data_IF_800733642840
#
_entry.id   IF_800733642840
#
_cell.length_a   1.000
_cell.length_b   1.000
_cell.length_c   1.000
_cell.angle_alpha   90.00
_cell.angle_beta   90.00
_cell.angle_gamma   90.00
#
_symmetry.space_group_name_H-M   'P 1'
#
loop_
_entity.id
_entity.type
_entity.pdbx_description
1 polymer ?
#
# COMPACT_ATOMS: atom_id res chain seq x y z
N UNK A 1 -33.00 -25.02 -6.14
CA UNK A 1 -31.95 -25.22 -4.57
C UNK A 1 -30.87 -26.08 -4.60
N UNK A 2 -29.86 -25.88 -5.29
CA UNK A 2 -28.38 -26.19 -5.76
C UNK A 2 -27.89 -25.41 -4.69
N UNK A 3 -27.42 -25.96 -3.05
CA UNK A 3 -26.48 -25.73 -2.46
C UNK A 3 -24.81 -25.96 -2.93
N UNK A 4 -24.30 -24.80 -3.29
CA UNK A 4 -23.13 -24.22 -3.41
C UNK A 4 -22.11 -24.36 -2.26
N UNK A 5 -21.70 -25.51 -2.18
CA UNK A 5 -21.03 -26.01 -0.78
C UNK A 5 -19.44 -24.93 -0.83
N UNK A 6 -19.63 -24.25 -0.42
CA UNK A 6 -18.33 -23.47 0.05
C UNK A 6 -17.41 -24.83 0.69
N UNK A 7 -16.01 -24.90 0.40
CA UNK A 7 -15.01 -25.59 0.74
C UNK A 7 -14.98 -25.43 2.22
N UNK A 8 -15.79 -25.28 3.08
CA UNK A 8 -15.63 -25.32 4.42
C UNK A 8 -14.65 -26.00 5.14
N UNK A 9 -13.36 -25.88 5.01
CA UNK A 9 -12.00 -26.54 5.65
C UNK A 9 -10.69 -26.31 5.02
N UNK A 10 -10.60 -25.15 4.97
CA UNK A 10 -8.83 -24.96 4.58
C UNK A 10 -8.52 -25.07 6.33
N UNK A 11 -8.49 -26.12 6.58
CA UNK A 11 -7.90 -26.02 8.22
C UNK A 11 -6.83 -24.90 8.48
N UNK A 12 -7.00 -24.52 10.03
CA UNK A 12 -5.98 -23.24 10.48
C UNK A 12 -4.71 -23.88 10.57
N UNK A 13 -4.15 -22.88 9.54
CA UNK A 13 -2.23 -22.77 9.07
C UNK A 13 -1.66 -22.32 10.26
N UNK A 14 -1.92 -23.22 11.76
CA UNK A 14 -1.49 -22.71 13.38
C UNK A 14 -0.71 -24.08 13.59
N UNK A 15 0.85 -24.20 14.15
CA UNK A 15 1.55 -25.49 14.39
C UNK A 15 0.85 -25.69 15.65
N UNK A 16 1.00 -27.28 16.06
CA UNK A 16 -0.08 -27.44 17.44
C UNK A 16 1.13 -26.85 18.60
N UNK A 17 0.19 -26.27 19.18
CA UNK A 17 0.66 -25.47 20.39
C UNK A 17 0.88 -26.42 21.95
N UNK A 18 1.92 -26.49 22.12
CA UNK A 18 2.43 -27.62 23.14
C UNK A 18 3.11 -26.13 24.35
N UNK A 19 2.86 -26.72 25.48
CA UNK A 19 3.43 -25.69 26.52
C UNK A 19 4.21 -26.90 27.53
N UNK A 20 5.41 -26.98 27.65
CA UNK A 20 6.16 -27.55 28.77
C UNK A 20 5.37 -27.35 29.58
N UNK A 21 5.26 -28.93 30.35
CA UNK A 21 4.68 -28.87 31.53
C UNK A 21 5.83 -29.60 32.66
N UNK A 22 5.82 -28.73 33.94
CA UNK A 22 7.30 -28.52 34.64
C UNK A 22 6.76 -29.47 35.64
N UNK A 23 7.48 -30.30 36.21
CA UNK A 23 7.19 -31.36 37.09
C UNK A 23 8.57 -31.29 37.79
N UNK A 24 8.55 -31.85 39.40
CA UNK A 24 9.94 -32.07 40.64
C UNK A 24 10.68 -32.72 39.97
N UNK A 25 11.88 -32.41 39.66
CA UNK A 25 12.93 -33.73 39.37
C UNK A 25 13.48 -33.42 37.72
N UNK A 26 12.36 -32.58 36.84
CA UNK A 26 12.51 -32.78 35.57
C UNK A 26 13.80 -31.75 34.81
N UNK A 27 15.06 -32.76 34.61
CA UNK A 27 15.97 -31.98 33.66
C UNK A 27 15.21 -31.05 32.70
N UNK A 28 15.51 -30.15 31.93
CA UNK A 28 15.48 -29.05 31.52
C UNK A 28 16.93 -28.76 30.36
N UNK A 29 16.83 -28.60 29.11
CA UNK A 29 17.66 -28.23 28.14
C UNK A 29 17.79 -27.40 26.87
N UNK A 30 18.42 -26.83 26.28
CA UNK A 30 18.48 -25.80 25.29
C UNK A 30 17.30 -25.75 24.46
N UNK A 31 16.69 -27.15 23.87
CA UNK A 31 15.76 -27.54 23.48
C UNK A 31 14.48 -27.44 23.65
N UNK A 32 14.28 -27.18 25.23
CA UNK A 32 13.07 -27.18 26.13
C UNK A 32 12.97 -25.75 26.08
N UNK A 33 13.58 -24.72 26.55
CA UNK A 33 13.51 -23.15 26.68
C UNK A 33 13.47 -22.73 25.56
N UNK A 34 13.67 -23.73 23.75
CA UNK A 34 13.93 -22.96 23.16
C UNK A 34 12.74 -23.20 22.61
N UNK A 35 11.90 -24.52 22.55
CA UNK A 35 10.61 -24.78 22.63
C UNK A 35 9.47 -23.59 23.20
N UNK A 36 9.95 -23.33 24.83
CA UNK A 36 8.75 -22.19 25.22
C UNK A 36 8.86 -20.90 24.58
N UNK A 37 10.14 -20.84 23.83
CA UNK A 37 10.22 -19.59 23.43
C UNK A 37 9.43 -19.38 22.16
N UNK A 38 9.34 -20.61 20.85
CA UNK A 38 8.65 -20.55 20.05
C UNK A 38 7.25 -20.94 20.57
N UNK A 39 6.41 -21.32 21.48
CA UNK A 39 5.54 -21.44 21.79
C UNK A 39 4.84 -20.01 22.48
N UNK A 40 5.77 -19.03 22.92
CA UNK A 40 5.14 -17.55 23.13
C UNK A 40 5.07 -16.98 21.78
N UNK A 41 6.01 -16.98 21.24
CA UNK A 41 6.31 -16.50 19.73
C UNK A 41 4.95 -16.80 18.48
N UNK A 42 4.81 -17.86 18.35
CA UNK A 42 3.66 -18.76 17.72
C UNK A 42 2.17 -18.07 18.54
N UNK A 43 2.93 -18.29 19.50
CA UNK A 43 0.86 -17.64 20.08
C UNK A 43 0.39 -16.24 20.19
N UNK A 44 1.51 -14.96 20.18
CA UNK A 44 2.05 -13.85 20.10
C UNK A 44 1.88 -13.66 18.11
N UNK A 45 2.35 -14.27 17.46
CA UNK A 45 2.01 -14.02 16.18
C UNK A 45 0.74 -14.63 15.30
N UNK A 46 0.02 -15.62 15.95
CA UNK A 46 -1.38 -16.00 15.89
C UNK A 46 -2.57 -14.90 16.45
N UNK A 47 -1.97 -13.72 17.66
CA UNK A 47 -2.82 -13.13 18.20
C UNK A 47 -2.94 -11.76 17.32
N UNK A 48 -1.94 -11.48 16.62
CA UNK A 48 -1.19 -10.45 15.50
C UNK A 48 -2.60 -10.96 14.29
N UNK A 49 -1.83 -11.88 13.86
CA UNK A 49 -2.45 -12.30 12.20
C UNK A 49 -3.64 -12.42 11.83
N UNK A 50 -4.14 -13.15 13.67
CA UNK A 50 -5.85 -13.79 13.06
C UNK A 50 -6.77 -12.55 13.90
N UNK A 51 -6.30 -11.89 15.16
CA UNK A 51 -7.34 -10.96 15.72
C UNK A 51 -7.56 -9.30 15.21
N UNK A 52 -5.92 -9.33 15.00
CA UNK A 52 -6.22 -7.56 14.44
C UNK A 52 -5.30 -7.82 12.77
N UNK A 53 -4.67 -8.39 12.39
CA UNK A 53 -3.85 -8.34 10.93
C UNK A 53 -3.03 -8.39 11.16
N UNK A 54 -2.62 -7.62 9.73
CA UNK A 54 -1.32 -7.36 9.02
C UNK A 54 -1.15 -6.32 8.71
N UNK A 55 -0.03 -5.51 8.21
CA UNK A 55 0.23 -4.23 7.36
C UNK A 55 1.00 -3.03 8.46
N UNK A 56 1.10 -2.21 7.59
CA UNK A 56 1.76 -0.55 8.52
C UNK A 56 0.93 -0.03 9.42
N UNK A 57 1.19 -0.33 10.49
CA UNK A 57 0.76 0.68 11.79
C UNK A 57 0.31 1.78 12.15
N UNK A 58 2.04 2.54 11.72
CA UNK A 58 2.49 3.89 12.02
C UNK A 58 3.97 3.73 11.76
N UNK A 59 4.03 5.26 11.15
CA UNK A 59 5.60 5.33 10.48
C UNK A 59 5.46 4.95 9.26
N UNK A 60 7.83 4.36 9.43
CA UNK A 60 7.67 3.98 8.17
C UNK A 60 7.59 4.72 6.40
N UNK A 61 7.47 5.92 6.91
CA UNK A 61 7.52 6.64 5.86
C UNK A 61 8.99 6.72 4.71
N UNK A 62 8.46 6.62 3.41
CA UNK A 62 9.70 6.44 2.50
C UNK A 62 9.59 8.02 2.35
N UNK A 63 10.75 8.82 2.09
CA UNK A 63 11.22 10.32 2.23
C UNK A 63 12.56 10.04 1.40
N UNK A 64 12.81 11.62 0.69
CA UNK A 64 13.79 11.76 0.03
C UNK A 64 14.63 11.99 0.76
N UNK A 65 15.74 11.91 0.65
CA UNK A 65 17.20 11.70 1.35
C UNK A 65 17.33 13.69 0.91
N UNK A 66 17.55 14.45 2.33
CA UNK A 66 17.89 15.59 1.43
C UNK A 66 19.44 15.80 1.15
N UNK A 67 19.54 16.83 -0.11
CA UNK A 67 20.81 16.99 -0.41
C UNK A 67 22.02 17.39 -0.15
N UNK A 68 22.08 17.49 1.51
CA UNK A 68 23.24 18.15 2.03
C UNK A 68 23.56 17.51 2.84
N UNK A 69 22.82 16.05 3.37
CA UNK A 69 23.01 14.73 4.67
C UNK A 69 24.18 14.05 3.38
N UNK A 70 25.43 14.70 3.14
CA UNK A 70 26.55 13.86 3.62
C UNK A 70 26.77 13.30 5.11
N UNK A 71 25.71 12.30 5.60
CA UNK A 71 25.84 12.45 7.45
C UNK A 71 27.40 11.46 7.46
N UNK A 72 28.49 11.54 8.29
CA UNK A 72 29.55 10.46 8.57
C UNK A 72 28.60 9.18 8.57
N UNK A 73 29.35 8.32 8.38
CA UNK A 73 28.63 6.69 8.63
C UNK A 73 29.10 6.23 10.25
N UNK A 74 27.71 7.10 10.94
CA UNK A 74 27.67 6.92 12.23
C UNK A 74 26.42 6.42 12.09
N UNK A 75 26.35 5.05 12.52
CA UNK A 75 25.08 4.41 13.25
C UNK A 75 25.20 3.14 12.24
N UNK A 76 25.78 2.00 12.04
CA UNK A 76 25.65 0.41 11.29
C UNK A 76 24.18 0.12 11.98
N UNK A 77 23.44 0.35 11.75
CA UNK A 77 21.94 -0.36 12.05
C UNK A 77 22.48 -1.74 10.90
N UNK A 78 23.01 -2.60 11.52
CA UNK A 78 23.28 -3.76 10.59
C UNK A 78 22.06 -4.31 10.18
N UNK A 79 21.05 -4.44 9.07
CA UNK A 79 20.22 -5.04 8.46
C UNK A 79 21.21 -5.86 8.03
N UNK A 80 21.67 -7.71 7.72
CA UNK A 80 22.03 -8.11 6.62
C UNK A 80 22.40 -8.20 5.64
N UNK A 81 23.22 -8.12 4.91
CA UNK A 81 22.91 -8.39 3.39
C UNK A 81 22.58 -9.83 3.11
N UNK A 82 21.60 -9.31 1.99
CA UNK A 82 21.14 -10.85 1.28
C UNK A 82 22.54 -11.89 0.74
N UNK A 83 22.79 -13.28 1.60
CA UNK A 83 24.28 -13.64 0.65
C UNK A 83 23.59 -15.40 0.17
N UNK A 84 23.59 -15.32 -0.93
CA UNK A 84 23.86 -16.16 -1.64
C UNK A 84 25.01 -17.27 -1.65
N UNK A 85 24.11 -18.36 -1.53
CA UNK A 85 25.33 -20.08 -1.38
C UNK A 85 26.08 -20.05 -2.13
N UNK A 86 27.34 -20.23 -1.81
CA UNK A 86 28.11 -21.18 -2.14
C UNK A 86 29.44 -21.59 -2.07
N UNK A 87 29.97 -22.84 -1.86
CA UNK A 87 31.38 -22.97 -0.81
C UNK A 87 32.97 -23.01 -1.34
N UNK A 88 33.49 -22.63 -0.16
CA UNK A 88 35.08 -22.38 0.21
C UNK A 88 35.77 -23.37 -0.63
N UNK A 89 36.94 -22.94 -1.64
CA UNK A 89 38.21 -23.46 -1.89
C UNK A 89 39.44 -22.47 -1.25
N UNK A 90 39.76 -23.46 -1.02
CA UNK A 90 41.06 -23.26 -0.02
C UNK A 90 42.44 -22.68 -0.93
N UNK A 91 43.36 -21.83 -0.20
CA UNK A 91 44.52 -21.76 -0.23
C UNK A 91 45.60 -21.24 0.54
N UNK A 92 46.74 -22.34 0.85
CA UNK A 92 47.88 -22.24 2.06
C UNK A 92 48.76 -21.35 1.11
N UNK A 93 49.70 -20.54 2.14
CA UNK A 93 50.60 -19.47 1.98
C UNK A 93 51.87 -19.29 1.88
N UNK A 94 52.82 -18.44 0.68
CA UNK A 94 53.98 -18.53 0.86
C UNK A 94 54.14 -17.14 1.02
N UNK A 95 55.85 -16.98 1.37
CA UNK A 95 56.36 -15.76 1.82
C UNK A 95 57.51 -15.54 1.46
N UNK A 96 57.60 -14.03 1.48
CA UNK A 96 58.87 -13.35 1.00
C UNK A 96 58.59 -11.82 0.62
N UNK A 97 60.05 -11.18 1.54
CA UNK A 97 60.48 -10.46 1.64
C UNK A 97 60.70 -9.13 0.18
N UNK A 98 60.91 -7.94 0.94
CA UNK A 98 61.65 -6.55 0.51
C UNK A 98 61.41 -5.42 -0.20
N UNK A 99 61.62 -4.04 0.50
CA UNK A 99 61.23 -2.87 0.14
C UNK A 99 62.52 -2.59 -0.65
N UNK A 100 61.39 -1.58 -2.18
CA UNK A 100 62.72 -1.00 -2.66
C UNK A 100 61.69 0.53 -3.04
N UNK A 101 62.27 1.52 -3.21
CA UNK A 101 62.12 2.91 -3.05
C UNK A 101 61.47 3.35 -4.79
N UNK A 102 60.60 4.56 -4.83
CA UNK A 102 59.55 5.27 -5.42
C UNK A 102 60.40 5.52 -7.16
N UNK A 103 60.33 6.54 -7.98
CA UNK A 103 59.34 7.77 -8.22
C UNK A 103 57.97 7.87 -9.48
N UNK A 104 57.04 8.41 -9.19
CA UNK A 104 56.41 8.91 -9.74
C UNK A 104 56.47 8.26 -11.44
N UNK A 105 54.86 8.08 -11.96
CA UNK A 105 54.47 7.99 -13.00
C UNK A 105 52.65 7.89 -13.24
N UNK A 106 52.49 9.18 -13.34
CA UNK A 106 51.07 9.48 -14.02
C UNK A 106 49.73 8.10 -13.50
N UNK A 107 49.72 9.32 -12.45
CA UNK A 107 47.76 8.47 -12.14
C UNK A 107 46.79 8.72 -13.49
N UNK A 108 46.89 7.62 -14.11
CA UNK A 108 46.04 7.42 -15.33
C UNK A 108 44.21 7.64 -14.40
N UNK A 109 43.74 8.52 -14.87
CA UNK A 109 42.25 9.09 -14.59
C UNK A 109 41.40 8.11 -14.83
N UNK A 110 41.12 6.82 -14.24
CA UNK A 110 40.27 6.14 -13.96
C UNK A 110 38.90 6.74 -14.68
N UNK A 111 38.11 6.24 -15.17
CA UNK A 111 36.46 6.51 -15.57
C UNK A 111 35.95 7.10 -14.09
N UNK A 112 35.91 8.45 -13.69
CA UNK A 112 34.66 8.96 -12.56
C UNK A 112 33.41 8.08 -12.65
N UNK A 113 33.87 7.24 -11.50
CA UNK A 113 32.53 6.18 -11.33
C UNK A 113 31.37 7.81 -10.74
N UNK A 114 30.64 7.82 -11.73
CA UNK A 114 29.40 9.02 -11.41
C UNK A 114 28.98 8.41 -10.42
N UNK A 115 29.01 9.34 -9.40
CA UNK A 115 27.95 8.16 -8.30
C UNK A 115 26.87 8.66 -8.14
N UNK A 116 25.82 7.20 -7.63
CA UNK A 116 24.58 6.98 -7.43
C UNK A 116 24.01 8.04 -6.45
N UNK A 117 23.28 8.57 -7.21
CA UNK A 117 22.43 9.52 -5.72
C UNK A 117 20.86 9.16 -5.35
N UNK A 118 20.52 7.97 -6.12
CA UNK A 118 19.10 7.62 -5.87
C UNK A 118 19.35 6.78 -4.62
N UNK A 119 18.87 7.81 -3.29
CA UNK A 119 18.79 7.09 -2.14
C UNK A 119 17.62 7.48 -1.53
N UNK A 120 16.76 6.92 -0.59
CA UNK A 120 15.53 7.15 0.17
C UNK A 120 15.94 7.24 1.62
N UNK A 121 14.82 7.52 2.19
CA UNK A 121 14.96 7.40 3.58
C UNK A 121 13.71 7.09 4.15
N UNK A 122 13.99 5.34 4.90
CA UNK A 122 12.70 5.01 6.11
C UNK A 122 12.62 5.72 7.04
N UNK A 123 11.67 5.57 7.65
CA UNK A 123 11.28 6.67 8.75
C UNK A 123 11.10 5.67 9.66
N UNK A 124 11.41 5.88 10.96
CA UNK A 124 11.24 5.24 12.33
C UNK A 124 9.66 4.56 11.87
N UNK A 125 9.23 3.31 12.72
CA UNK A 125 7.61 2.62 12.85
C UNK A 125 7.74 1.28 13.36
N UNK A 126 6.39 0.94 12.85
CA UNK A 126 5.93 -0.41 13.64
C UNK A 126 5.12 -0.86 12.54
N UNK A 127 5.24 -1.88 11.96
CA UNK A 127 4.57 -2.98 11.15
C UNK A 127 4.32 -4.42 11.57
N UNK A 128 3.55 -5.41 10.85
CA UNK A 128 3.32 -6.12 11.31
C UNK A 128 3.28 -7.33 10.15
N UNK A 129 3.86 -7.88 9.77
CA UNK A 129 4.02 -8.69 8.63
C UNK A 129 2.73 -10.30 8.46
N UNK A 130 2.33 -10.76 7.52
CA UNK A 130 1.46 -11.78 7.02
C UNK A 130 1.28 -13.06 7.69
N UNK A 131 2.64 -12.73 8.67
CA UNK A 131 2.86 -14.51 9.88
C UNK A 131 2.50 -14.38 11.06
N UNK A 132 2.23 -12.77 11.28
CA UNK A 132 1.99 -12.26 12.65
C UNK A 132 3.12 -11.13 13.38
N UNK A 133 4.54 -11.40 12.61
CA UNK A 133 5.92 -11.02 13.26
C UNK A 133 5.47 -9.54 13.21
N UNK A 134 6.37 -9.11 14.57
CA UNK A 134 5.77 -7.45 14.43
C UNK A 134 7.97 -7.03 13.85
N UNK A 135 7.65 -6.27 12.33
CA UNK A 135 8.56 -5.46 12.25
C UNK A 135 9.00 -3.84 12.65
N UNK A 136 9.78 -3.72 13.42
CA UNK A 136 9.96 -2.67 14.24
C UNK A 136 11.54 -2.11 13.55
N UNK A 137 11.29 -0.54 13.33
CA UNK A 137 12.39 0.21 12.72
C UNK A 137 12.23 1.52 13.73
N UNK A 138 13.51 0.63 14.29
CA UNK A 138 13.74 2.17 16.03
C UNK A 138 14.26 3.66 15.31
N UNK A 139 15.34 3.44 14.58
CA UNK A 139 16.06 4.53 13.78
C UNK A 139 15.70 4.76 12.14
N UNK A 140 15.70 5.68 11.73
CA UNK A 140 15.24 5.78 10.16
C UNK A 140 16.62 5.22 9.64
N UNK A 141 16.36 4.94 8.25
CA UNK A 141 17.75 4.39 8.01
C UNK A 141 17.94 4.38 5.98
N UNK A 142 18.83 5.22 5.57
CA UNK A 142 18.51 6.15 4.29
C UNK A 142 19.39 4.31 3.66
N UNK A 143 18.38 4.14 2.35
CA UNK A 143 18.51 2.69 1.51
C UNK A 143 19.14 3.57 0.24
N UNK A 144 20.22 3.05 -0.17
CA UNK A 144 20.64 2.62 -1.48
C UNK A 144 19.62 1.78 -2.73
N UNK A 145 19.03 2.85 -3.62
CA UNK A 145 18.00 1.77 -4.24
C UNK A 145 19.12 1.25 -5.32
N UNK A 146 19.57 1.56 -6.03
CA UNK A 146 20.54 0.83 -6.86
C UNK A 146 21.57 -0.42 -5.87
N UNK A 147 22.00 -0.38 -4.64
CA UNK A 147 22.85 -1.51 -4.25
C UNK A 147 21.60 -2.06 -3.90
N UNK A 148 20.75 -2.03 -3.36
CA UNK A 148 19.45 -2.96 -3.00
C UNK A 148 18.75 -3.76 -4.01
N UNK A 149 18.57 -3.32 -5.15
CA UNK A 149 18.29 -3.43 -6.21
C UNK A 149 18.81 -5.07 -6.51
N UNK A 150 17.78 -5.90 -6.66
CA UNK A 150 18.90 -7.30 -7.66
C UNK A 150 19.24 -6.82 -8.88
N UNK A 151 20.68 -7.51 -8.84
CA UNK A 151 21.66 -6.96 -10.17
C UNK A 151 20.78 -7.49 -11.80
N UNK A 152 19.84 -8.44 -11.42
CA UNK A 152 19.08 -8.91 -12.64
C UNK A 152 17.96 -7.63 -13.17
N UNK A 153 17.37 -7.02 -12.02
CA UNK A 153 16.14 -6.76 -11.92
C UNK A 153 16.45 -4.84 -12.17
N UNK A 154 17.54 -4.39 -13.01
CA UNK A 154 18.26 -2.80 -13.16
C UNK A 154 17.73 -2.30 -14.14
N UNK A 155 17.11 -2.59 -15.04
CA UNK A 155 16.63 -2.41 -16.38
C UNK A 155 15.56 -2.20 -16.51
N UNK A 156 14.89 -1.15 -14.84
CA UNK A 156 14.04 -0.25 -14.79
C UNK A 156 14.14 0.75 -14.16
N UNK A 157 13.06 2.41 -14.41
CA UNK A 157 13.00 2.90 -14.20
C UNK A 157 12.13 3.38 -12.73
N UNK A 158 10.90 2.56 -12.57
CA UNK A 158 10.33 2.21 -11.34
C UNK A 158 10.60 0.94 -10.57
N UNK A 159 10.96 1.45 -9.22
CA UNK A 159 11.09 0.43 -8.31
C UNK A 159 10.42 0.62 -7.31
N UNK A 160 9.88 -0.86 -6.51
CA UNK A 160 9.10 -0.98 -4.83
C UNK A 160 10.26 -1.06 -3.78
N UNK A 161 10.16 -0.46 -3.01
CA UNK A 161 10.60 -0.19 -1.49
C UNK A 161 9.89 -1.27 -0.19
N UNK A 162 10.35 -2.04 0.37
CA UNK A 162 9.58 -2.86 1.11
C UNK A 162 10.46 -3.54 2.34
N UNK A 163 9.93 -3.48 3.35
CA UNK A 163 10.63 -4.14 4.49
C UNK A 163 9.83 -5.70 4.66
N UNK A 164 10.94 -6.24 5.40
CA UNK A 164 10.30 -7.82 5.61
C UNK A 164 10.96 -7.86 7.30
N UNK A 165 10.63 -8.76 8.39
CA UNK A 165 10.83 -9.29 9.71
C UNK A 165 12.46 -10.39 9.06
N UNK A 166 13.27 -10.17 10.22
CA UNK A 166 14.54 -10.86 10.04
C UNK A 166 15.07 -11.46 11.37
N UNK A 167 15.63 -12.37 11.57
CA UNK A 167 16.61 -12.36 12.76
C UNK A 167 18.17 -12.75 12.41
N UNK A 168 18.27 -12.40 13.45
CA UNK A 168 20.45 -12.97 13.44
C UNK A 168 20.66 -13.03 14.49
N UNK A 169 21.87 -13.66 14.38
CA UNK A 169 22.41 -14.15 15.93
C UNK A 169 23.59 -13.18 16.04
N UNK A 170 23.83 -12.57 17.57
CA UNK A 170 24.26 -11.60 18.04
C UNK A 170 24.88 -12.21 19.48
N UNK A 171 25.97 -11.42 19.65
CA UNK A 171 27.03 -11.46 20.71
C UNK A 171 27.54 -12.87 21.10
N UNK A 172 28.71 -12.97 19.92
CA UNK A 172 29.61 -14.31 19.95
C UNK A 172 30.28 -14.33 21.48
N UNK A 173 29.87 -15.60 21.49
CA UNK A 173 30.58 -16.26 22.68
C UNK A 173 30.79 -17.12 22.96
N UNK A 174 32.08 -17.42 23.39
CA UNK A 174 32.68 -18.90 23.43
C UNK A 174 32.07 -20.56 23.90
N UNK A 175 31.82 -21.18 23.83
CA UNK A 175 30.61 -22.26 23.82
C UNK A 175 31.96 -22.84 25.48
N UNK A 176 31.48 -23.20 26.19
CA UNK A 176 32.55 -24.12 27.64
C UNK A 176 32.92 -25.80 27.36
N UNK A 177 31.83 -26.31 26.63
CA UNK A 177 31.69 -27.51 25.89
C UNK A 177 31.46 -27.73 24.05
N UNK A 178 32.29 -28.34 23.67
CA UNK A 178 32.46 -28.61 22.50
C UNK A 178 31.19 -29.54 22.62
N UNK A 179 30.51 -29.93 21.22
CA UNK A 179 29.98 -30.73 20.82
C UNK A 179 30.44 -31.89 20.27
N UNK A 180 30.28 -32.90 20.48
CA UNK A 180 30.93 -34.17 21.10
C UNK A 180 32.31 -34.46 19.89
N UNK A 181 31.59 -34.20 19.11
CA UNK A 181 32.62 -34.65 17.39
C UNK A 181 33.55 -33.42 16.92
N UNK A 182 33.43 -32.08 17.79
CA UNK A 182 34.45 -30.98 16.92
C UNK A 182 35.91 -30.53 17.71
N UNK A 183 37.14 -30.52 17.15
CA UNK A 183 38.22 -30.62 17.86
C UNK A 183 38.58 -28.89 18.62
N UNK A 184 37.39 -27.74 17.91
CA UNK A 184 37.69 -26.92 17.99
C UNK A 184 36.32 -26.31 18.98
N UNK A 185 36.25 -25.01 19.92
CA UNK A 185 35.47 -24.99 20.72
C UNK A 185 34.66 -23.54 19.10
N UNK A 186 33.26 -23.98 18.76
CA UNK A 186 32.95 -22.87 17.35
C UNK A 186 32.63 -21.53 18.27
N UNK A 187 32.35 -20.51 17.51
CA UNK A 187 32.15 -19.36 17.97
C UNK A 187 30.66 -19.45 17.86
N UNK A 188 30.18 -19.92 19.11
CA UNK A 188 28.47 -19.52 19.22
C UNK A 188 27.65 -18.53 19.31
N UNK A 189 26.67 -17.82 19.44
CA UNK A 189 26.19 -16.83 19.75
C UNK A 189 25.31 -16.73 20.73
N UNK A 190 25.13 -16.11 21.82
CA UNK A 190 24.18 -16.21 22.74
C UNK A 190 22.94 -15.61 22.94
N UNK A 191 22.85 -14.80 21.97
CA UNK A 191 21.39 -13.87 21.23
C UNK A 191 21.19 -14.02 20.22
N UNK A 192 19.46 -14.15 20.09
CA UNK A 192 19.02 -13.53 18.73
C UNK A 192 18.77 -12.39 18.43
N UNK A 193 18.69 -11.90 17.74
CA UNK A 193 18.39 -10.17 17.87
C UNK A 193 16.83 -10.15 16.49
N UNK A 194 15.98 -9.76 16.78
CA UNK A 194 14.93 -9.34 16.04
C UNK A 194 15.29 -8.29 14.82
N UNK A 195 15.02 -8.25 13.65
CA UNK A 195 16.02 -6.85 13.03
C UNK A 195 14.67 -6.83 11.60
N UNK A 196 15.38 -6.11 10.71
CA UNK A 196 14.35 -6.37 9.31
C UNK A 196 15.26 -6.47 8.48
N UNK A 197 14.84 -6.61 7.19
CA UNK A 197 15.46 -6.63 5.68
C UNK A 197 14.77 -5.72 5.27
N UNK A 198 15.45 -5.00 3.95
CA UNK A 198 15.09 -4.08 3.27
C UNK A 198 14.84 -4.76 1.98
N UNK A 199 13.98 -4.70 1.35
CA UNK A 199 13.59 -5.77 0.05
C UNK A 199 13.68 -4.17 -1.28
N UNK A 200 14.60 -3.52 -2.53
CA UNK A 200 14.42 -3.51 -3.63
C UNK A 200 13.67 -4.26 -4.49
N UNK A 201 13.32 -4.16 -5.77
CA UNK A 201 12.50 -4.84 -6.76
C UNK A 201 12.32 -4.03 -7.83
N UNK A 202 12.33 -4.35 -8.89
CA UNK A 202 11.98 -3.97 -10.04
C UNK A 202 10.50 -4.22 -10.82
N UNK A 203 10.02 -5.32 -9.85
CA UNK A 203 8.65 -5.92 -10.54
C UNK A 203 7.68 -5.25 -9.43
N UNK A 204 6.29 -5.50 -10.41
CA UNK A 204 5.38 -5.53 -9.55
C UNK A 204 5.19 -5.90 -8.25
N UNK A 205 4.84 -5.58 -7.57
CA UNK A 205 4.56 -6.57 -6.60
C UNK A 205 3.32 -7.32 -5.96
N UNK A 206 2.95 -8.57 -6.18
CA UNK A 206 1.81 -8.97 -5.95
C UNK A 206 1.03 -8.95 -5.07
N UNK A 207 -0.63 -8.72 -5.08
CA UNK A 207 -1.43 -8.22 -4.26
C UNK A 207 -1.67 -9.27 -3.49
N UNK A 208 -2.31 -9.12 -2.26
CA UNK A 208 -2.91 -10.64 -1.34
C UNK A 208 -4.28 -10.06 -1.39
N UNK A 209 -4.78 -10.87 -2.08
CA UNK A 209 -5.64 -11.74 -2.76
C UNK A 209 -6.54 -12.24 -1.85
N UNK A 210 -6.69 -12.98 -0.93
CA UNK A 210 -6.94 -13.32 0.59
C UNK A 210 -8.31 -12.73 1.25
N UNK A 211 -9.47 -13.53 1.02
CA UNK A 211 -10.41 -12.59 1.98
C UNK A 211 -9.85 -12.72 3.59
N UNK A 212 -9.61 -13.92 4.14
CA UNK A 212 -9.25 -14.40 5.20
C UNK A 212 -7.49 -14.25 5.47
N UNK A 213 -6.84 -13.42 6.20
CA UNK A 213 -5.87 -13.20 6.16
C UNK A 213 -4.93 -14.49 7.26
N UNK A 214 -6.35 -15.27 8.08
CA UNK A 214 -5.70 -15.69 9.39
C UNK A 214 -5.36 -17.30 8.46
N UNK A 215 -6.53 -17.48 8.17
CA UNK A 215 -6.32 -19.17 8.01
C UNK A 215 -5.08 -19.52 6.40
N UNK A 216 -4.82 -18.71 5.61
CA UNK A 216 -4.02 -19.57 4.89
C UNK A 216 -2.94 -18.70 4.73
N UNK A 217 -2.01 -19.42 4.40
CA UNK A 217 0.07 -18.32 4.75
C UNK A 217 -0.61 -17.38 3.35
N UNK A 218 0.22 -16.56 3.03
CA UNK A 218 0.93 -15.71 2.02
C UNK A 218 1.69 -15.80 1.65
N UNK A 219 1.53 -15.30 0.03
CA UNK A 219 2.19 -16.21 -0.98
C UNK A 219 4.12 -15.06 -0.67
N UNK A 220 3.66 -14.21 -0.15
CA UNK A 220 4.76 -13.10 0.54
C UNK A 220 4.68 -12.30 1.81
N UNK A 221 5.91 -11.98 2.29
CA UNK A 221 5.74 -11.66 3.47
C UNK A 221 6.19 -10.31 3.52
N UNK A 222 6.76 -9.41 2.46
CA UNK A 222 7.09 -8.31 2.32
C UNK A 222 6.27 -7.34 2.30
N UNK A 223 6.41 -6.37 3.40
CA UNK A 223 5.19 -5.21 3.31
C UNK A 223 5.94 -4.16 2.81
N UNK A 224 4.88 -3.43 1.85
CA UNK A 224 5.48 -2.56 0.37
C UNK A 224 5.25 -1.52 1.14
N UNK A 225 6.10 -0.58 0.82
CA UNK A 225 5.87 0.89 1.58
C UNK A 225 5.77 2.15 0.63
N UNK A 226 6.61 1.90 -0.25
CA UNK A 226 6.36 2.62 -1.68
C UNK A 226 6.87 1.66 -3.06
N UNK A 227 6.23 2.52 -3.90
CA UNK A 227 6.20 2.75 -5.42
C UNK A 227 7.08 4.01 -5.30
N UNK A 228 8.01 3.65 -6.46
CA UNK A 228 9.01 5.04 -6.46
C UNK A 228 9.16 5.35 -8.05
N UNK A 229 8.58 6.01 -8.71
CA UNK A 229 8.61 6.14 -10.60
C UNK A 229 9.76 7.25 -11.05
N UNK A 230 9.86 7.02 -12.48
CA UNK A 230 11.01 7.62 -13.07
C UNK A 230 12.15 7.77 -12.51
N UNK A 231 12.80 6.60 -11.42
CA UNK A 231 14.19 6.80 -11.42
C UNK A 231 15.17 6.74 -11.99
N UNK A 232 16.36 8.25 -11.70
CA UNK A 232 17.10 8.39 -12.03
C UNK A 232 18.31 8.02 -11.32
N UNK A 233 19.48 7.40 -11.44
CA UNK A 233 20.23 6.70 -10.70
C UNK A 233 21.20 6.98 -10.16
N UNK A 234 21.56 8.29 -11.35
CA UNK A 234 22.37 9.95 -10.58
C UNK A 234 21.64 11.03 -10.19
N UNK A 235 20.44 11.04 -10.05
CA UNK A 235 19.96 12.23 -9.37
C UNK A 235 19.35 11.73 -7.91
N UNK A 236 18.93 12.67 -6.86
CA UNK A 236 18.64 12.33 -5.88
C UNK A 236 17.20 11.83 -6.01
N UNK A 237 16.33 11.42 -5.70
CA UNK A 237 14.79 10.97 -5.47
C UNK A 237 14.20 12.40 -4.72
N UNK A 238 12.85 12.50 -5.76
CA UNK A 238 12.49 13.55 -5.34
C UNK A 238 11.04 12.91 -4.54
N UNK A 239 10.19 14.09 -3.80
CA UNK A 239 9.00 13.95 -3.49
C UNK A 239 7.90 13.44 -4.02
N UNK A 240 7.41 13.70 -5.26
CA UNK A 240 6.46 13.50 -6.29
C UNK A 240 6.68 12.02 -7.14
N UNK A 241 7.92 11.37 -7.03
CA UNK A 241 8.31 10.32 -7.41
C UNK A 241 8.00 8.90 -6.59
N UNK A 242 7.70 9.41 -5.45
CA UNK A 242 7.43 8.40 -4.25
C UNK A 242 6.07 8.28 -3.69
N UNK A 243 5.61 7.33 -4.35
CA UNK A 243 4.18 6.55 -3.74
C UNK A 243 3.74 5.51 -2.92
N UNK A 244 3.10 6.33 -2.06
CA UNK A 244 2.74 5.57 -0.75
C UNK A 244 1.97 4.76 -0.69
N UNK A 245 0.76 4.67 -1.52
CA UNK A 245 -0.42 4.30 -1.70
C UNK A 245 -0.50 2.75 -1.91
N UNK A 246 0.92 2.05 -2.47
CA UNK A 246 0.76 0.57 -2.14
C UNK A 246 0.79 -0.33 -0.61
N UNK A 247 0.62 0.81 0.06
CA UNK A 247 0.93 0.28 1.52
C UNK A 247 -0.34 -0.12 2.06
N UNK A 248 -0.02 -1.63 2.65
CA UNK A 248 -1.03 -2.31 3.33
C UNK A 248 -1.35 -1.26 4.72
N UNK A 249 -2.72 -0.54 5.06
CA UNK A 249 -3.02 -0.06 6.11
C UNK A 249 -3.06 -1.49 7.40
N UNK A 250 -2.63 -1.30 8.44
CA UNK A 250 -2.61 -2.63 9.45
C UNK A 250 -4.13 -2.37 9.73
N UNK A 251 -4.63 -3.83 10.19
CA UNK A 251 -6.35 -4.10 10.48
C UNK A 251 -6.16 -5.83 9.13
N UNK A 252 -7.09 -6.11 10.05
CA UNK A 252 -7.57 -7.64 9.76
C UNK A 252 -8.21 -8.03 8.07
N UNK A 253 -8.48 -6.86 7.37
CA UNK A 253 -9.33 -7.20 6.14
C UNK A 253 -8.85 -5.33 5.13
N UNK A 254 -8.62 -5.22 4.60
CA UNK A 254 -8.20 -4.03 3.38
C UNK A 254 -9.78 -3.59 2.87
N UNK A 255 -10.13 -2.41 3.68
CA UNK A 255 -11.75 -2.29 2.90
C UNK A 255 -11.89 -1.59 1.55
N UNK A 256 -12.75 -2.13 1.01
CA UNK A 256 -12.55 -1.75 -0.62
C UNK A 256 -13.78 -0.54 -0.38
N UNK A 257 -12.56 0.88 -0.88
CA UNK A 257 -13.15 1.99 -0.59
C UNK A 257 -13.25 2.57 -1.86
N UNK A 258 -14.75 3.78 -2.44
CA UNK A 258 -14.72 4.51 -3.39
C UNK A 258 -13.34 5.49 -3.57
N UNK A 259 -12.85 5.03 -5.02
CA UNK A 259 -11.39 6.18 -5.39
C UNK A 259 -11.44 6.95 -6.27
N UNK A 260 -12.76 7.08 -6.79
CA UNK A 260 -12.86 8.09 -7.96
C UNK A 260 -14.15 8.07 -8.16
N UNK A 261 -14.98 9.97 -8.67
CA UNK A 261 -15.89 9.84 -9.31
C UNK A 261 -15.64 10.84 -10.53
N UNK A 262 -16.48 10.86 -11.32
CA UNK A 262 -16.61 12.03 -12.59
C UNK A 262 -17.16 12.98 -12.56
N UNK A 263 -17.69 13.56 -11.27
CA UNK A 263 -18.35 14.77 -11.05
C UNK A 263 -17.49 15.41 -9.51
N UNK A 264 -17.55 16.93 -9.53
CA UNK A 264 -17.01 17.75 -9.13
C UNK A 264 -17.99 17.75 -7.45
N UNK A 265 -18.02 17.45 -6.44
CA UNK A 265 -18.93 17.50 -5.22
C UNK A 265 -18.78 19.46 -5.15
N UNK A 266 -20.08 19.67 -4.99
CA UNK A 266 -20.59 21.07 -4.48
C UNK A 266 -20.13 21.82 -5.30
N UNK A 267 -19.63 21.55 -6.83
CA UNK A 267 -19.80 22.56 -8.11
C UNK A 267 -20.78 22.29 -8.54
N UNK A 268 -21.14 24.11 -9.60
CA UNK A 268 -21.87 24.46 -9.91
C UNK A 268 -21.76 23.87 -12.08
N UNK A 269 -22.60 23.47 -12.07
CA UNK A 269 -22.39 22.91 -13.87
C UNK A 269 -23.79 24.01 -13.99
N UNK A 270 -23.48 24.19 -15.54
CA UNK A 270 -24.27 24.30 -16.76
C UNK A 270 -25.43 23.65 -16.84
N UNK A 271 -26.74 23.71 -17.36
CA UNK A 271 -27.97 23.08 -17.76
C UNK A 271 -27.51 21.73 -18.59
N UNK A 272 -26.76 22.44 -19.64
CA UNK A 272 -25.97 21.24 -20.52
C UNK A 272 -24.95 20.36 -20.18
N UNK A 273 -24.23 21.01 -19.28
CA UNK A 273 -22.51 20.50 -18.74
C UNK A 273 -23.57 18.88 -17.46
N UNK A 274 -24.73 19.29 -16.99
CA UNK A 274 -25.32 18.67 -16.56
C UNK A 274 -26.08 17.29 -16.78
N UNK A 275 -26.70 17.72 -17.89
CA UNK A 275 -27.51 16.64 -18.87
C UNK A 275 -26.20 15.64 -19.62
N UNK A 276 -25.23 16.21 -19.83
CA UNK A 276 -24.07 15.84 -20.33
C UNK A 276 -22.97 14.54 -19.54
N UNK A 277 -23.26 14.95 -18.44
CA UNK A 277 -22.86 14.56 -17.09
C UNK A 277 -23.41 13.53 -16.82
N UNK A 278 -25.49 13.22 -16.63
CA UNK A 278 -26.38 12.64 -16.09
C UNK A 278 -26.41 11.41 -17.23
N UNK A 279 -25.76 11.50 -18.71
CA UNK A 279 -26.08 11.13 -20.37
C UNK A 279 -27.81 11.31 -20.60
N UNK A 280 -28.34 11.64 -20.11
CA UNK A 280 -29.72 13.11 -21.06
C UNK A 280 -29.23 12.54 -22.18
N UNK A 281 -28.29 13.46 -23.04
CA UNK A 281 -28.04 13.77 -24.12
C UNK A 281 -27.13 12.65 -24.77
N UNK A 282 -26.16 12.01 -24.64
CA UNK A 282 -24.92 11.06 -24.58
C UNK A 282 -25.30 9.88 -24.24
N UNK A 283 -24.93 8.67 -25.05
CA UNK A 283 -25.05 7.61 -24.47
C UNK A 283 -23.74 7.20 -23.58
N UNK A 284 -22.89 7.74 -23.99
CA UNK A 284 -22.31 7.09 -23.74
C UNK A 284 -21.32 8.29 -21.97
N UNK A 285 -22.83 8.96 -21.45
CA UNK A 285 -22.79 9.55 -20.49
C UNK A 285 -22.59 8.77 -19.13
N UNK A 286 -23.25 9.87 -18.01
CA UNK A 286 -23.21 9.56 -16.60
C UNK A 286 -22.42 9.21 -15.78
N UNK A 287 -22.77 9.35 -14.45
CA UNK A 287 -22.31 9.15 -13.20
C UNK A 287 -21.17 8.10 -13.31
N UNK A 288 -19.78 8.50 -13.06
CA UNK A 288 -19.39 7.12 -12.63
C UNK A 288 -18.62 6.76 -11.14
N UNK A 289 -18.41 5.77 -10.93
CA UNK A 289 -17.58 5.89 -9.39
C UNK A 289 -16.99 4.64 -10.12
N UNK A 290 -16.14 4.67 -9.26
CA UNK A 290 -14.55 3.68 -9.23
C UNK A 290 -14.38 3.40 -8.00
N UNK A 291 -13.76 2.12 -7.69
CA UNK A 291 -13.05 1.25 -6.24
C UNK A 291 -11.81 1.15 -6.46
N UNK A 292 -11.20 0.76 -5.21
CA UNK A 292 -9.87 0.41 -5.07
C UNK A 292 -9.88 -1.40 -5.44
N UNK A 293 -11.20 -1.97 -5.33
CA UNK A 293 -11.42 -3.74 -5.82
C UNK A 293 -12.42 -3.78 -5.96
N UNK A 294 -12.24 -4.92 -7.01
CA UNK A 294 -13.27 -5.69 -7.41
C UNK A 294 -14.63 -5.77 -6.81
N UNK A 295 -16.08 -5.26 -7.26
CA UNK A 295 -16.86 -5.16 -6.62
C UNK A 295 -17.91 -6.19 -7.48
N UNK A 296 -19.20 -6.49 -6.63
CA UNK A 296 -19.41 -7.63 -7.55
C UNK A 296 -21.11 -6.85 -8.18
N UNK A 297 -20.60 -7.81 -9.83
CA UNK A 297 -21.81 -6.79 -10.33
C UNK A 297 -23.41 -7.14 -9.61
N UNK A 298 -23.38 -8.46 -9.21
CA UNK A 298 -25.04 -8.47 -9.34
C UNK A 298 -25.76 -7.88 -7.68
N UNK A 299 -24.77 -7.01 -6.92
CA UNK A 299 -25.29 -6.08 -5.89
C UNK A 299 -25.50 -4.33 -7.04
N UNK A 300 -25.02 -4.28 -8.06
CA UNK A 300 -25.81 -3.29 -8.73
C UNK A 300 -27.03 -3.19 -9.42
N UNK A 301 -28.27 -3.14 -8.23
CA UNK A 301 -29.47 -3.41 -8.50
C UNK A 301 -30.35 -1.96 -8.02
N UNK A 302 -31.57 -1.91 -8.55
CA UNK A 302 -31.98 -0.64 -8.42
C UNK A 302 -32.37 -0.01 -7.23
N UNK A 303 -32.13 0.81 -6.09
CA UNK A 303 -32.10 1.43 -4.98
C UNK A 303 -30.72 1.59 -4.34
N UNK A 304 -29.65 1.03 -5.16
CA UNK A 304 -28.38 1.04 -4.79
C UNK A 304 -27.90 2.82 -5.08
N UNK A 305 -27.85 2.85 -6.18
CA UNK A 305 -27.86 4.46 -6.47
C UNK A 305 -28.76 5.40 -6.76
N UNK A 306 -29.13 5.76 -5.78
CA UNK A 306 -30.46 7.42 -6.22
C UNK A 306 -29.84 8.73 -6.02
N UNK A 307 -30.73 9.65 -7.34
CA UNK A 307 -30.80 11.10 -7.54
C UNK A 307 -32.01 11.36 -7.25
N UNK A 308 -31.87 12.53 -6.05
CA UNK A 308 -32.63 13.37 -5.94
C UNK A 308 -32.38 15.06 -6.35
N UNK A 309 -33.10 15.66 -6.75
CA UNK A 309 -33.57 16.99 -7.54
C UNK A 309 -34.46 17.43 -6.49
N UNK A 310 -33.50 18.94 -5.86
CA UNK A 310 -34.24 19.58 -4.68
C UNK A 310 -34.10 21.07 -5.51
N UNK A 311 -35.48 21.49 -6.06
CA UNK A 311 -35.54 22.30 -6.83
C UNK A 311 -35.19 23.65 -6.10
N UNK A 312 -34.58 24.34 -6.69
CA UNK A 312 -34.02 25.59 -6.45
C UNK A 312 -34.45 27.34 -7.41
N UNK A 313 -34.40 27.92 -6.91
CA UNK A 313 -35.06 29.12 -7.44
C UNK A 313 -35.60 30.53 -6.20
N UNK A 314 -35.61 31.80 -7.38
CA UNK A 314 -36.48 32.92 -6.31
C UNK A 314 -37.55 32.65 -5.74
N UNK A 315 -38.37 32.01 -4.90
CA UNK A 315 -39.32 31.29 -4.35
C UNK A 315 -39.90 30.84 -3.08
N UNK A 316 -41.27 30.17 -3.01
CA UNK A 316 -41.29 29.02 -2.24
C UNK A 316 -40.75 27.78 -3.10
N UNK A 317 -39.76 27.07 -2.34
CA UNK A 317 -38.81 25.90 -3.21
C UNK A 317 -38.68 25.21 -2.25
N UNK A 318 -38.95 23.70 -2.25
CA UNK A 318 -39.41 22.83 -1.08
C UNK A 318 -39.24 21.69 -1.43
N UNK A 319 -40.04 21.36 -2.97
CA UNK A 319 -40.00 20.11 -3.98
C UNK A 319 -38.88 19.26 -4.02
N UNK A 320 -38.70 17.93 -3.36
CA UNK A 320 -38.05 17.34 -4.43
C UNK A 320 -38.73 16.07 -4.76
N UNK A 321 -37.94 15.55 -6.07
CA UNK A 321 -38.63 14.66 -6.87
C UNK A 321 -37.34 13.77 -7.24
N UNK A 322 -37.70 12.40 -7.58
CA UNK A 322 -36.77 11.24 -7.72
C UNK A 322 -36.51 11.29 -8.94
N UNK A 323 -35.23 11.43 -9.60
CA UNK A 323 -34.59 10.96 -10.97
C UNK A 323 -34.15 9.85 -10.71
N UNK A 324 -35.44 8.53 -11.73
CA UNK A 324 -34.69 7.56 -12.16
C UNK A 324 -33.33 7.22 -13.01
N UNK A 325 -33.20 6.31 -12.93
CA UNK A 325 -31.77 5.76 -13.49
C UNK A 325 -31.43 4.15 -13.72
N UNK A 326 -30.52 4.07 -14.67
CA UNK A 326 -29.64 2.61 -14.27
C UNK A 326 -28.54 2.31 -14.94
N UNK A 327 -28.04 1.40 -14.49
CA UNK A 327 -26.24 1.30 -14.41
C UNK A 327 -26.93 0.67 -15.94
N UNK A 328 -25.78 1.88 -16.97
CA UNK A 328 -25.30 1.62 -18.01
C UNK A 328 -23.96 0.74 -18.11
N UNK A 329 -23.09 0.55 -17.19
CA UNK A 329 -21.66 -0.09 -17.00
C UNK A 329 -21.64 -0.72 -15.53
N UNK A 330 -21.34 -2.25 -15.48
CA UNK A 330 -21.36 -2.83 -16.50
C UNK A 330 -22.27 -3.56 -17.56
N UNK A 331 -21.83 -4.10 -18.58
CA UNK A 331 -22.92 -4.68 -19.12
C UNK A 331 -23.66 -6.19 -18.94
N UNK A 332 -24.57 -6.26 -19.28
CA UNK A 332 -25.37 -7.42 -18.81
C UNK A 332 -24.44 -9.20 -18.97
N UNK A 333 -23.06 -8.99 -19.92
CA UNK A 333 -22.18 -9.93 -20.60
C UNK A 333 -21.00 -10.19 -19.64
N UNK A 334 -20.65 -9.14 -18.75
CA UNK A 334 -19.49 -8.40 -17.80
C UNK A 334 -19.44 -9.62 -16.76
N UNK A 335 -17.81 -9.77 -16.71
CA UNK A 335 -17.45 -10.37 -15.38
C UNK A 335 -18.27 -10.32 -14.28
N UNK A 336 -17.92 -11.73 -13.08
CA UNK A 336 -18.62 -11.62 -11.65
C UNK A 336 -18.16 -10.14 -10.83
N UNK A 337 -17.00 -9.70 -11.05
CA UNK A 337 -16.77 -8.25 -10.60
C UNK A 337 -16.48 -7.31 -11.53
N UNK A 338 -16.37 -5.95 -10.76
CA UNK A 338 -16.27 -4.55 -11.40
C UNK A 338 -15.22 -3.93 -10.63
N UNK A 339 -14.48 -3.03 -10.96
CA UNK A 339 -13.95 -1.93 -10.45
C UNK A 339 -14.40 -0.68 -10.81
N UNK A 340 -15.16 -0.28 -11.34
CA UNK A 340 -16.43 0.56 -11.41
C UNK A 340 -17.80 0.36 -12.09
N UNK A 341 -18.46 1.57 -11.71
CA UNK A 341 -20.01 1.48 -12.65
C UNK A 341 -20.07 2.99 -13.16
N UNK A 342 -20.96 2.79 -14.07
CA UNK A 342 -21.74 3.78 -14.76
C UNK A 342 -23.27 3.98 -14.69
N UNK A 343 -23.52 5.11 -14.17
CA UNK A 343 -25.04 4.62 -13.64
C UNK A 343 -25.72 6.61 -14.60
N UNK A 344 -26.79 6.09 -15.28
CA UNK A 344 -27.07 6.98 -16.36
C UNK A 344 -29.08 7.44 -16.11
N UNK A 345 -29.14 8.45 -15.93
CA UNK A 345 -30.45 9.34 -15.56
C UNK A 345 -31.30 8.79 -17.15
N UNK A 346 -32.80 8.62 -16.46
CA UNK A 346 -33.39 7.31 -17.35
C UNK A 346 -35.09 8.39 -18.01
N UNK A 347 -34.92 9.45 -16.93
CA UNK A 347 -36.32 10.44 -16.77
C UNK A 347 -35.92 12.23 -17.91
N UNK A 348 -37.51 11.99 -18.28
CA UNK A 348 -37.53 12.83 -18.78
C UNK A 348 -37.65 14.60 -18.86
N UNK A 349 -37.83 14.50 -17.59
CA UNK A 349 -38.00 15.54 -16.52
C UNK A 349 -36.59 16.62 -16.95
N UNK A 350 -36.76 18.12 -16.75
CA UNK A 350 -35.34 18.52 -16.94
C UNK A 350 -35.43 19.68 -15.70
N UNK A 351 -33.43 19.36 -15.36
CA UNK A 351 -33.19 19.93 -14.53
C UNK A 351 -33.49 21.66 -14.71
N UNK A 352 -33.59 22.69 -13.77
CA UNK A 352 -33.68 24.19 -13.83
C UNK A 352 -32.62 24.91 -12.76
N UNK A 353 -32.86 25.97 -13.08
CA UNK A 353 -31.63 26.76 -12.06
C UNK A 353 -31.44 27.09 -10.76
N UNK A 354 -31.25 26.84 -10.19
CA UNK A 354 -31.11 26.38 -8.73
C UNK A 354 -31.28 25.56 -8.24
N UNK A 355 -31.22 24.34 -9.15
CA UNK A 355 -31.56 23.11 -8.88
C UNK A 355 -29.85 22.18 -8.15
N UNK A 356 -30.28 21.64 -7.06
CA UNK A 356 -29.51 20.37 -6.22
C UNK A 356 -29.51 19.06 -6.93
N UNK A 357 -28.74 18.02 -7.24
CA UNK A 357 -28.83 17.05 -7.70
C UNK A 357 -28.35 16.92 -6.51
N UNK A 358 -28.91 15.71 -5.84
CA UNK A 358 -28.33 14.86 -4.29
C UNK A 358 -28.03 13.49 -5.03
N UNK A 359 -27.02 12.81 -4.61
CA UNK A 359 -26.33 11.59 -5.42
C UNK A 359 -25.90 10.54 -4.24
N UNK A 360 -26.87 9.50 -4.16
CA UNK A 360 -26.61 8.98 -3.05
C UNK A 360 -26.29 7.59 -3.21
N UNK A 361 -24.94 6.94 -3.18
CA UNK A 361 -24.40 5.80 -3.33
C UNK A 361 -25.20 4.84 -1.93
N UNK A 362 -25.61 3.98 -1.87
CA UNK A 362 -25.51 2.97 -0.45
C UNK A 362 -24.76 2.01 -0.59
N UNK A 363 -23.35 2.38 -0.46
CA UNK A 363 -21.75 1.20 -0.39
C UNK A 363 -22.33 0.37 0.61
N UNK A 364 -23.48 0.48 1.29
CA UNK A 364 -23.18 -1.29 2.34
C UNK A 364 -23.86 -1.69 1.50
N UNK A 365 -24.21 -1.63 0.78
CA UNK A 365 -25.12 -2.91 -0.50
C UNK A 365 -24.40 -3.00 -1.57
N UNK A 366 -23.33 -2.58 -1.70
CA UNK A 366 -22.25 -3.31 -2.60
C UNK A 366 -21.38 -3.73 -2.05
N UNK A 367 -20.93 -5.15 -2.69
CA UNK A 367 -20.21 -6.12 -1.99
C UNK A 367 -18.71 -6.39 -2.68
N UNK A 368 -17.96 -6.57 -2.02
CA UNK A 368 -16.53 -6.82 -2.71
C UNK A 368 -16.33 -8.29 -3.40
N UNK A 369 -15.27 -8.57 -3.61
CA UNK A 369 -15.30 -10.29 -3.93
C UNK A 369 -14.81 -11.14 -3.02
N UNK A 370 -14.61 -10.54 -1.56
CA UNK A 370 -15.23 -10.89 -0.03
C UNK A 370 -16.73 -11.43 0.75
N UNK A 371 -17.32 -10.37 -0.44
CA UNK A 371 -18.64 -10.69 0.37
C UNK A 371 -18.59 -8.97 1.49
N UNK A 372 -17.76 -8.05 1.28
CA UNK A 372 -17.93 -7.40 2.32
C UNK A 372 -18.34 -6.50 1.66
N UNK A 373 -19.14 -5.35 2.72
CA UNK A 373 -19.73 -4.30 2.10
C UNK A 373 -18.40 -2.58 1.54
N UNK A 374 -18.46 -2.23 0.81
CA UNK A 374 -18.03 -1.10 0.29
C UNK A 374 -17.52 -0.01 1.28
N UNK A 375 -16.66 0.49 1.64
CA UNK A 375 -16.23 2.04 2.67
C UNK A 375 -16.79 3.20 2.39
N UNK A 376 -17.89 3.27 1.90
CA UNK A 376 -18.65 4.69 0.98
C UNK A 376 -18.21 6.07 1.97
N UNK A 377 -18.51 5.93 3.19
CA UNK A 377 -18.44 6.89 4.31
C UNK A 377 -17.43 8.11 3.89
N UNK A 378 -17.89 9.63 3.94
CA UNK A 378 -17.26 10.69 3.22
C UNK A 378 -16.60 11.35 4.31
N UNK A 379 -15.16 10.63 4.74
CA UNK A 379 -14.57 11.04 5.67
C UNK A 379 -13.24 12.45 4.86
N UNK A 380 -13.20 13.43 6.20
CA UNK A 380 -12.29 14.33 5.75
C UNK A 380 -12.96 15.27 4.68
N UNK A 381 -14.34 15.37 4.18
CA UNK A 381 -14.84 16.32 3.38
C UNK A 381 -14.39 16.42 1.81
N UNK A 382 -13.46 15.56 1.25
CA UNK A 382 -13.30 15.62 -0.12
C UNK A 382 -13.25 14.16 -0.42
N UNK A 383 -14.02 14.44 -1.86
CA UNK A 383 -14.61 13.17 -2.78
C UNK A 383 -13.01 13.22 -3.45
N UNK A 384 -12.79 11.70 -3.78
CA UNK A 384 -11.84 11.59 -5.11
C UNK A 384 -12.59 12.06 -6.25
N UNK A 385 -11.89 12.65 -7.26
CA UNK A 385 -12.13 12.70 -8.94
C UNK A 385 -11.51 11.63 -9.74
N UNK A 386 -11.99 10.62 -10.51
CA UNK A 386 -12.04 10.23 -11.40
C UNK A 386 -10.94 11.34 -12.38
N UNK A 387 -9.49 11.26 -12.32
CA UNK A 387 -8.59 11.85 -13.41
C UNK A 387 -9.24 11.15 -14.73
N UNK A 388 -9.97 12.09 -15.56
CA UNK A 388 -10.10 11.87 -17.24
C UNK A 388 -8.89 11.95 -17.68
N UNK A 389 -8.03 10.85 -17.60
CA UNK A 389 -7.24 10.63 -18.55
C UNK A 389 -6.71 8.83 -18.70
N UNK A 390 -7.36 7.83 -19.62
CA UNK A 390 -6.85 6.99 -20.04
C UNK A 390 -5.73 7.18 -21.00
N UNK A 391 -4.83 7.69 -20.01
CA UNK A 391 -3.44 7.43 -20.48
C UNK A 391 -2.15 6.87 -19.21
N UNK A 392 -1.71 5.86 -19.54
CA UNK A 392 -0.14 5.39 -18.12
C UNK A 392 0.37 6.48 -18.90
N UNK A 393 0.39 7.92 -18.13
CA UNK A 393 1.61 8.57 -18.12
C UNK A 393 1.87 9.77 -16.54
N UNK A 394 2.47 9.56 -15.78
CA UNK A 394 3.51 10.22 -15.24
C UNK A 394 2.69 11.80 -14.71
N UNK A 395 2.46 11.39 -13.48
CA UNK A 395 2.23 12.37 -12.73
C UNK A 395 3.99 13.36 -12.72
N UNK A 396 4.17 14.42 -14.00
CA UNK A 396 4.97 15.42 -14.53
C UNK A 396 4.75 15.91 -15.07
N UNK A 397 3.93 17.33 -14.30
CA UNK A 397 3.86 18.12 -14.87
C UNK A 397 3.57 19.60 -13.73
N UNK A 398 4.59 20.05 -12.87
CA UNK A 398 4.60 21.07 -12.02
C UNK A 398 5.56 22.24 -13.19
N UNK A 399 5.02 22.80 -13.74
CA UNK A 399 5.44 23.85 -15.00
C UNK A 399 5.30 25.34 -13.74
N UNK A 400 5.87 25.75 -13.31
CA UNK A 400 6.25 27.36 -13.28
C UNK A 400 5.41 27.94 -14.52
N UNK A 401 4.79 29.16 -14.41
CA UNK A 401 4.54 30.26 -15.20
C UNK A 401 3.05 29.93 -16.12
N UNK A 402 2.62 30.98 -15.88
CA UNK A 402 1.37 31.29 -16.92
C UNK A 402 0.23 31.27 -16.74
N UNK A 403 -0.99 32.22 -16.30
CA UNK A 403 -1.96 32.40 -16.48
C UNK A 403 -2.98 31.94 -17.81
N UNK A 404 -3.41 30.54 -17.73
CA UNK A 404 -4.87 30.73 -18.17
C UNK A 404 -5.82 29.74 -17.42
N UNK A 405 -6.75 30.35 -17.35
CA UNK A 405 -8.31 29.49 -16.58
C UNK A 405 -8.65 28.31 -17.07
N UNK A 406 -8.10 27.23 -16.55
CA UNK A 406 -8.65 26.04 -16.27
C UNK A 406 -9.52 25.15 -14.88
N UNK A 407 -10.52 25.48 -15.12
CA UNK A 407 -11.35 23.96 -13.92
C UNK A 407 -10.27 23.62 -12.92
N UNK A 408 -10.37 24.58 -11.78
CA UNK A 408 -9.63 24.53 -10.29
C UNK A 408 -10.82 23.80 -9.71
N UNK A 409 -10.17 22.42 -9.28
CA UNK A 409 -10.60 21.63 -8.45
C UNK A 409 -10.89 22.59 -7.09
N UNK A 410 -12.16 22.53 -6.09
CA UNK A 410 -12.98 23.35 -5.31
C UNK A 410 -11.72 23.46 -4.79
N UNK A 411 -11.07 24.85 -4.25
CA UNK A 411 -9.70 25.17 -2.95
C UNK A 411 -9.86 24.98 -1.61
N UNK A 412 -8.85 24.15 -1.71
CA UNK A 412 -9.14 23.57 -0.22
C UNK A 412 -9.00 24.44 1.06
N UNK A 413 -9.68 23.92 2.11
CA UNK A 413 -9.26 24.59 3.36
C UNK A 413 -7.58 24.30 3.24
N UNK A 414 -6.98 25.84 3.71
CA UNK A 414 -5.65 25.95 3.60
C UNK A 414 -4.99 24.76 4.88
N UNK A 415 -4.30 24.12 4.49
CA UNK A 415 -3.38 23.01 5.44
C UNK A 415 -3.83 21.54 5.49
N UNK A 416 -4.87 21.16 4.52
CA UNK A 416 -5.38 19.78 4.87
C UNK A 416 -5.15 19.18 3.35
N UNK A 417 -3.88 19.55 3.07
CA UNK A 417 -3.55 19.20 1.48
C UNK A 417 -3.12 17.35 1.22
N UNK A 418 -2.93 16.83 2.55
CA UNK A 418 -2.99 15.14 2.26
C UNK A 418 -3.91 14.74 3.24
N UNK A 419 -4.78 13.69 2.98
CA UNK A 419 -5.85 12.86 4.11
C UNK A 419 -5.53 12.28 5.20
N UNK A 420 -6.40 12.02 5.98
CA UNK A 420 -6.13 12.14 7.75
C UNK A 420 -5.24 11.22 7.26
N UNK A 421 -4.63 10.33 6.64
CA UNK A 421 -3.87 8.92 6.77
C UNK A 421 -2.34 9.79 6.41
N UNK A 422 -2.08 10.89 5.68
CA UNK A 422 -1.11 11.67 5.33
C UNK A 422 -0.49 10.34 4.16
N UNK A 423 -1.70 9.95 3.60
CA UNK A 423 -0.40 8.69 2.65
C UNK A 423 -1.93 8.62 1.25
N UNK A 424 -1.17 8.85 0.05
CA UNK A 424 -1.94 8.78 -0.82
C UNK A 424 -3.22 9.85 -1.40
N UNK A 425 -3.80 9.23 -2.67
CA UNK A 425 -4.74 9.99 -2.83
C UNK A 425 -6.12 9.70 -1.99
N UNK A 426 -6.47 10.78 -2.23
CA UNK A 426 -7.76 11.08 -1.15
C UNK A 426 -8.89 9.50 -1.37
N UNK A 427 -9.42 9.15 -0.51
CA UNK A 427 -10.86 7.94 -0.69
C UNK A 427 -11.65 8.20 0.30
N UNK A 428 -12.58 7.19 -0.43
CA UNK A 428 -14.04 7.27 0.83
C UNK A 428 -13.62 6.46 2.35
N UNK A 429 -14.05 6.15 3.04
CA UNK A 429 -14.44 5.54 4.23
C UNK A 429 -13.65 6.21 5.65
N UNK A 430 -14.15 5.18 6.67
CA UNK A 430 -13.67 5.17 7.88
C UNK A 430 -12.17 3.71 8.25
N UNK A 431 -12.24 3.00 7.46
CA UNK A 431 -11.59 2.04 7.69
C UNK A 431 -12.78 0.23 8.10
N UNK A 432 -13.74 0.62 8.13
CA UNK A 432 -14.54 0.15 8.96
C UNK A 432 -15.26 -0.85 7.77
N UNK A 433 -15.90 -0.38 6.49
CA UNK A 433 -16.55 -1.34 5.91
C UNK A 433 -18.34 -0.74 5.74
N UNK A 434 -19.03 -0.19 4.80
CA UNK A 434 -20.22 -0.12 4.45
C UNK A 434 -20.22 1.38 4.84
N UNK A 435 -21.81 2.26 5.53
CA UNK A 435 -22.30 3.26 4.91
C UNK A 435 -22.83 3.77 3.68
N UNK A 436 -23.19 5.03 3.51
CA UNK A 436 -23.64 5.92 2.50
C UNK A 436 -22.68 6.90 2.35
N UNK A 437 -22.32 6.51 0.59
CA UNK A 437 -21.75 8.04 0.15
C UNK A 437 -22.36 8.78 -0.21
N UNK A 438 -22.34 9.66 -0.20
CA UNK A 438 -23.37 10.83 -0.63
C UNK A 438 -21.89 12.47 -1.29
N UNK A 439 -23.12 12.87 -2.33
CA UNK A 439 -22.48 13.91 -2.68
C UNK A 439 -23.50 14.70 -3.42
N UNK A 440 -23.27 15.83 -4.11
CA UNK A 440 -24.07 16.62 -4.84
C UNK A 440 -23.50 17.62 -5.82
N UNK A 441 -24.02 18.30 -6.44
CA UNK A 441 -23.91 19.58 -7.30
C UNK A 441 -24.95 20.51 -7.61
N UNK A 442 -24.74 21.59 -8.11
CA UNK A 442 -25.58 22.59 -8.18
C UNK A 442 -25.71 22.78 -9.81
N UNK A 443 -27.24 23.33 -10.16
CA UNK A 443 -27.26 23.70 -11.39
C UNK A 443 -27.69 24.85 -12.04
N UNK A 444 -27.26 25.58 -12.66
CA UNK A 444 -27.28 27.09 -13.00
C UNK A 444 -27.39 27.07 -14.47
N UNK A 445 -28.34 28.17 -14.72
CA UNK A 445 -28.85 28.65 -16.65
C UNK A 445 -27.60 29.75 -16.57
N UNK A 446 -26.86 29.35 -17.93
CA UNK A 446 -25.58 30.15 -18.10
C UNK A 446 -25.67 31.41 -18.56
#
# INVERSE_FOLDING_TARGET
MTETGTPRTAGLDAPPLRRLRYFHGQMLGARDFQREQDYHREKLKLRMRCLLGYGVVCGLFVEPVPADDDCPPGGTAAGPAAEADEPAAEEHPAAGTEEHSAPAGESRTGPEHTERKAKVRITPGLAVDCDGNEVVVRGGCVVDLWKALPHHERDTDTVWVGITYGERAVEPTRAVYNDACADTSDCEYGWTEECYKIRVTGCEPPVDDRCDTCCAPCDHKVLWLARIDCVDWHRPVRRHQIHMNVRRPFGRHLPTVITGINWIHGHTYTIDEAKALLGTQDEDGGLVVRFSAGVRTDCLRPGVVELQVIEGGSGRNASTWYMGGTFAEPDDDCDEFTERFRYRQTTRETLQDGDRVMITVRSAFILDRCCRPVDGTHVGGRVPLIDDAGTTTDAGAATDAGTTDGATSPASPPGCDLPPSGIGPWTSGTGAGGDVFESWFFVKER
#
